data_IF_910248761342
#
_entry.id   IF_910248761342
#
_cell.length_a   1.000
_cell.length_b   1.000
_cell.length_c   1.000
_cell.angle_alpha   90.00
_cell.angle_beta   90.00
_cell.angle_gamma   90.00
#
_symmetry.space_group_name_H-M   'P 1'
#
loop_
_entity.id
_entity.type
_entity.pdbx_description
1 polymer ?
#
# COMPACT_ATOMS: atom_id res chain seq x y z
N UNK A 1 13.91 -12.65 18.81
CA UNK A 1 14.65 -12.87 17.64
C UNK A 1 14.49 -11.06 17.07
N UNK A 2 15.73 -10.69 17.26
CA UNK A 2 15.72 -8.75 16.81
C UNK A 2 15.71 -9.08 15.44
N UNK A 3 15.10 -8.13 14.75
CA UNK A 3 14.61 -8.29 13.58
C UNK A 3 16.31 -8.14 12.85
N UNK A 4 16.28 -9.01 11.47
CA UNK A 4 17.98 -8.66 10.60
C UNK A 4 17.47 -6.87 10.31
N UNK A 5 19.03 -6.06 10.58
CA UNK A 5 18.83 -4.80 10.92
C UNK A 5 19.46 -5.17 8.97
N UNK A 6 18.93 -4.16 8.08
CA UNK A 6 19.10 -4.76 6.39
C UNK A 6 20.81 -3.86 6.32
N UNK A 7 21.43 -4.47 5.60
CA UNK A 7 23.04 -3.73 6.43
C UNK A 7 23.20 -2.38 4.97
N UNK A 8 21.84 -1.86 4.54
CA UNK A 8 22.29 -0.38 3.83
C UNK A 8 22.06 0.19 4.83
N UNK A 9 21.63 0.06 6.28
CA UNK A 9 21.55 1.64 7.08
C UNK A 9 23.00 2.06 7.92
N UNK A 10 23.74 2.86 7.00
CA UNK A 10 25.26 3.36 7.44
C UNK A 10 25.14 4.46 7.82
N UNK A 11 25.14 5.07 9.32
CA UNK A 11 24.91 5.94 10.06
C UNK A 11 25.48 6.81 9.18
N UNK A 12 26.56 6.82 8.46
CA UNK A 12 27.64 7.99 7.79
C UNK A 12 26.37 8.84 6.59
N UNK A 13 25.52 8.10 6.36
CA UNK A 13 25.07 8.80 4.81
C UNK A 13 23.42 9.50 5.40
N UNK A 14 23.81 9.64 6.80
CA UNK A 14 22.18 10.26 7.31
C UNK A 14 22.45 11.86 6.97
N UNK A 15 23.78 12.24 6.88
CA UNK A 15 24.29 14.03 6.91
C UNK A 15 23.64 14.26 5.56
N UNK A 16 23.30 13.17 4.44
CA UNK A 16 22.88 13.69 2.77
C UNK A 16 21.44 12.96 2.96
N UNK A 17 20.87 12.74 3.63
CA UNK A 17 19.20 12.22 3.59
C UNK A 17 18.43 13.79 3.79
N UNK A 18 17.68 13.79 2.56
CA UNK A 18 16.56 15.07 2.79
C UNK A 18 15.43 14.79 3.36
N UNK A 19 15.15 15.91 4.13
CA UNK A 19 14.11 15.45 5.24
C UNK A 19 12.76 14.64 4.52
N UNK A 20 12.99 14.87 3.93
CA UNK A 20 11.88 14.47 2.69
C UNK A 20 11.79 13.11 2.92
N UNK A 21 12.87 12.47 2.69
CA UNK A 21 13.16 10.97 2.24
C UNK A 21 13.41 10.53 3.68
N UNK A 22 13.50 10.90 5.04
CA UNK A 22 13.85 10.90 6.33
C UNK A 22 12.52 10.35 6.83
N UNK A 23 11.54 11.47 6.60
CA UNK A 23 9.98 11.46 6.64
C UNK A 23 8.93 10.29 6.23
N UNK A 24 9.80 9.97 5.11
CA UNK A 24 8.86 8.79 4.20
C UNK A 24 9.39 7.54 5.29
N UNK A 25 10.79 7.31 5.01
CA UNK A 25 10.82 6.44 5.76
C UNK A 25 10.28 5.88 7.03
N UNK A 26 10.21 7.31 7.93
CA UNK A 26 9.79 6.98 9.22
C UNK A 26 8.21 6.69 9.06
N UNK A 27 7.23 7.47 8.63
CA UNK A 27 5.97 7.01 7.61
C UNK A 27 6.15 5.44 7.46
N UNK A 28 6.62 4.63 6.57
CA UNK A 28 6.53 3.27 6.54
C UNK A 28 6.91 2.59 7.26
N UNK A 29 8.30 2.91 8.18
CA UNK A 29 8.21 2.42 9.44
C UNK A 29 6.94 1.81 10.22
N UNK A 30 6.41 2.92 10.74
CA UNK A 30 5.29 2.99 11.63
C UNK A 30 4.03 2.42 10.76
N UNK A 31 3.86 2.23 10.03
CA UNK A 31 3.15 1.87 8.99
C UNK A 31 2.89 -0.11 9.63
N UNK A 32 4.38 -0.14 9.07
CA UNK A 32 5.26 -1.60 9.15
C UNK A 32 4.39 -2.21 10.98
N UNK A 33 5.13 -0.96 11.87
CA UNK A 33 4.87 -1.40 13.36
C UNK A 33 3.70 -1.88 13.57
N UNK A 34 2.50 -0.82 12.88
CA UNK A 34 0.99 -0.85 13.36
C UNK A 34 0.52 -1.90 12.64
N UNK A 35 1.25 -2.42 11.11
CA UNK A 35 0.28 -3.76 10.16
C UNK A 35 0.98 -4.90 11.44
N UNK A 36 2.11 -5.34 12.14
CA UNK A 36 2.47 -5.74 12.76
C UNK A 36 1.47 -6.09 14.16
N UNK A 37 1.46 -4.99 14.99
CA UNK A 37 0.58 -4.78 15.98
C UNK A 37 -0.80 -5.35 15.91
N UNK A 38 -1.39 -4.94 14.52
CA UNK A 38 -2.62 -4.90 14.27
C UNK A 38 -3.01 -6.33 13.74
N UNK A 39 -2.18 -7.00 13.41
CA UNK A 39 -2.20 -8.84 13.33
C UNK A 39 -1.90 -9.78 14.48
N UNK A 40 -1.40 -9.25 15.28
CA UNK A 40 -0.97 -9.73 16.60
C UNK A 40 -2.23 -9.73 17.13
N UNK A 41 -2.95 -8.65 16.85
CA UNK A 41 -4.72 -8.62 17.73
C UNK A 41 -5.83 -9.15 17.21
N UNK A 42 -5.89 -9.90 15.90
CA UNK A 42 -6.46 -10.15 15.41
C UNK A 42 -6.14 -11.92 15.22
N UNK A 43 -7.09 -12.73 15.59
CA UNK A 43 -6.88 -13.98 15.75
C UNK A 43 -7.22 -14.64 14.46
N UNK A 44 -7.98 -14.41 13.58
CA UNK A 44 -7.77 -14.37 12.40
C UNK A 44 -6.97 -13.79 11.16
N UNK A 45 -6.17 -13.37 11.53
CA UNK A 45 -4.93 -12.69 10.58
C UNK A 45 -3.44 -12.71 11.02
N UNK A 46 -2.85 -13.40 10.24
CA UNK A 46 -1.14 -13.03 10.57
C UNK A 46 -0.15 -12.34 9.56
N UNK A 47 0.62 -11.54 9.92
CA UNK A 47 1.63 -10.77 9.08
C UNK A 47 2.49 -12.02 8.45
N UNK A 48 2.72 -12.76 7.70
CA UNK A 48 3.44 -14.02 7.24
C UNK A 48 4.55 -13.73 6.64
N UNK A 49 4.63 -12.48 6.08
CA UNK A 49 6.07 -11.92 5.05
C UNK A 49 5.94 -10.29 5.03
N UNK A 50 6.46 -9.27 5.04
CA UNK A 50 7.13 -8.03 4.95
C UNK A 50 8.24 -8.01 4.23
N UNK A 51 8.17 -6.49 3.32
CA UNK A 51 9.25 -6.52 2.75
C UNK A 51 9.30 -4.88 2.88
N UNK A 52 10.41 -3.87 2.90
CA UNK A 52 10.22 -2.34 2.63
C UNK A 52 11.30 -1.92 1.73
N UNK A 53 11.03 -1.10 0.51
CA UNK A 53 11.63 -0.68 -0.52
C UNK A 53 12.38 -1.62 -0.99
N UNK A 54 11.49 -2.86 -1.23
CA UNK A 54 12.38 -4.49 -1.58
C UNK A 54 11.82 -4.49 -3.11
N UNK A 55 13.25 -4.88 -4.18
CA UNK A 55 12.59 -4.82 -5.25
C UNK A 55 12.14 -6.28 -5.37
N UNK A 56 10.61 -6.25 -5.90
CA UNK A 56 10.10 -7.53 -6.28
C UNK A 56 10.36 -8.21 -8.06
N UNK A 57 10.39 -9.14 -7.72
CA UNK A 57 10.62 -9.94 -9.57
C UNK A 57 9.57 -8.75 -10.24
N UNK A 58 10.61 -8.65 -10.97
CA UNK A 58 9.36 -7.89 -12.28
C UNK A 58 9.96 -6.33 -11.99
N UNK A 59 10.93 -6.40 -11.23
CA UNK A 59 11.80 -4.77 -11.14
C UNK A 59 10.66 -3.78 -10.36
N UNK A 60 9.45 -4.31 -10.19
CA UNK A 60 8.59 -3.56 -9.33
C UNK A 60 9.51 -2.84 -7.70
N UNK A 61 9.43 -2.20 -7.23
CA UNK A 61 9.67 -1.65 -6.29
C UNK A 61 8.49 -0.73 -5.64
N UNK A 62 7.57 -1.53 -4.55
CA UNK A 62 6.67 -0.77 -3.72
C UNK A 62 7.73 -0.23 -2.39
N UNK A 63 6.83 0.94 -1.69
CA UNK A 63 7.17 1.71 -0.82
C UNK A 63 7.22 -0.10 0.42
N UNK A 64 6.20 -0.69 0.62
CA UNK A 64 6.27 -2.14 1.52
C UNK A 64 5.07 -3.21 0.37
N UNK A 65 5.94 -4.33 0.97
CA UNK A 65 5.13 -5.56 0.19
C UNK A 65 4.28 -6.06 1.54
N UNK A 66 3.31 -6.58 2.08
CA UNK A 66 3.07 -6.75 2.90
C UNK A 66 2.16 -8.42 2.84
N UNK A 67 2.09 -9.39 3.30
CA UNK A 67 1.23 -10.77 3.00
C UNK A 67 0.82 -10.67 4.14
N UNK A 68 -0.27 -10.80 4.62
CA UNK A 68 -1.08 -11.41 5.16
C UNK A 68 -2.01 -12.76 5.15
N UNK A 69 -1.70 -13.71 6.04
CA UNK A 69 -2.55 -14.90 5.71
C UNK A 69 -3.92 -14.78 6.72
N UNK A 70 -4.97 -15.02 6.26
CA UNK A 70 -6.84 -14.40 6.83
C UNK A 70 -6.96 -15.92 7.10
N UNK A 71 -7.62 -16.56 7.81
CA UNK A 71 -8.06 -17.57 8.39
C UNK A 71 -9.71 -17.35 8.82
N UNK A 72 -10.48 -18.21 7.65
CA UNK A 72 -12.05 -18.49 7.98
C UNK A 72 -12.36 -19.53 8.42
N UNK A 73 -13.63 -19.69 8.52
CA UNK A 73 -14.47 -21.04 8.32
C UNK A 73 -13.91 -21.99 7.35
N UNK A 74 -14.05 -21.30 6.03
CA UNK A 74 -13.89 -22.19 4.76
C UNK A 74 -12.12 -22.49 4.00
N UNK A 75 -11.14 -21.59 5.26
CA UNK A 75 -10.05 -21.92 4.84
C UNK A 75 -9.21 -20.97 5.36
N UNK A 76 -7.76 -20.95 4.71
CA UNK A 76 -7.04 -20.19 4.79
C UNK A 76 -6.54 -19.36 3.73
N UNK A 77 -6.33 -18.30 3.50
CA UNK A 77 -6.93 -17.10 2.69
C UNK A 77 -5.34 -16.22 2.59
N UNK A 78 -4.46 -15.95 1.34
CA UNK A 78 -3.32 -15.19 1.38
C UNK A 78 -3.77 -13.62 0.58
N UNK A 79 -3.60 -12.74 1.61
CA UNK A 79 -4.11 -11.40 0.95
C UNK A 79 -2.95 -10.23 1.14
N UNK A 80 -2.47 -10.18 0.19
CA UNK A 80 -1.25 -9.71 -0.79
C UNK A 80 -1.33 -8.38 -0.64
N UNK A 81 -0.57 -6.98 -0.23
CA UNK A 81 -0.84 -6.16 -0.35
C UNK A 81 0.76 -4.79 -0.86
N UNK A 82 0.53 -4.08 -2.23
CA UNK A 82 1.35 -3.95 -2.44
C UNK A 82 1.25 -1.58 -1.77
N UNK A 83 1.93 -1.44 -0.95
CA UNK A 83 1.95 -0.62 0.04
C UNK A 83 2.67 0.64 -0.68
N UNK A 84 1.84 2.07 -0.43
CA UNK A 84 2.37 2.90 -1.10
C UNK A 84 2.07 3.92 -0.74
N UNK A 85 2.89 4.95 0.05
CA UNK A 85 2.73 6.51 0.53
C UNK A 85 2.96 7.47 -0.03
N UNK A 86 2.03 8.26 -0.76
CA UNK A 86 1.45 9.52 -1.15
C UNK A 86 1.62 10.20 -0.61
N UNK A 87 3.00 11.77 -0.64
CA UNK A 87 2.77 12.72 0.28
C UNK A 87 2.43 13.91 -0.76
N UNK A 88 1.74 13.34 -1.64
CA UNK A 88 1.12 14.70 -2.11
C UNK A 88 1.70 15.54 -3.06
N UNK A 89 3.00 14.86 -3.41
CA UNK A 89 3.90 15.50 -4.37
C UNK A 89 4.41 15.34 -5.49
N UNK A 90 3.51 13.85 -5.74
CA UNK A 90 3.76 13.17 -7.28
C UNK A 90 2.71 14.02 -8.07
N UNK A 91 3.33 14.20 -8.98
CA UNK A 91 2.20 14.82 -10.11
C UNK A 91 1.54 13.84 -10.90
N UNK A 92 0.46 13.83 -11.99
CA UNK A 92 -0.56 12.48 -12.23
C UNK A 92 0.11 11.98 -13.08
N UNK A 93 1.00 12.64 -14.33
CA UNK A 93 1.80 11.92 -15.52
C UNK A 93 2.52 10.81 -14.66
N UNK A 94 3.36 10.95 -13.61
CA UNK A 94 4.13 10.04 -12.52
C UNK A 94 3.39 8.93 -11.97
N UNK A 95 1.96 9.45 -11.41
CA UNK A 95 1.53 9.02 -10.69
C UNK A 95 0.60 7.72 -11.01
N UNK A 96 0.31 7.78 -12.94
CA UNK A 96 -0.73 7.17 -13.23
C UNK A 96 0.58 6.13 -14.18
N UNK A 97 1.77 6.53 -14.27
CA UNK A 97 2.61 5.69 -15.12
C UNK A 97 3.39 4.72 -13.66
N UNK A 98 3.57 5.02 -12.10
CA UNK A 98 3.79 4.13 -11.31
C UNK A 98 1.98 3.23 -11.21
N UNK A 99 0.84 3.43 -11.47
CA UNK A 99 -0.20 2.51 -11.62
C UNK A 99 -0.02 1.75 -12.54
N UNK A 100 0.05 2.46 -13.75
CA UNK A 100 0.57 1.34 -14.97
C UNK A 100 1.50 0.40 -14.65
N UNK A 101 2.63 0.35 -14.42
CA UNK A 101 3.39 0.03 -13.69
C UNK A 101 2.96 -1.78 -13.03
N UNK A 102 2.19 -1.33 -11.76
CA UNK A 102 1.95 -2.00 -11.02
C UNK A 102 0.62 -2.57 -11.37
N UNK A 103 -0.22 -2.25 -12.47
CA UNK A 103 -0.82 -3.36 -12.78
C UNK A 103 -0.42 -4.37 -14.40
N UNK A 104 0.46 -3.93 -15.04
CA UNK A 104 1.67 -4.32 -16.00
C UNK A 104 1.99 -5.78 -15.36
N UNK A 105 2.60 -5.55 -14.13
CA UNK A 105 3.14 -6.51 -13.44
C UNK A 105 2.24 -7.30 -12.69
N UNK A 106 1.35 -7.54 -12.47
CA UNK A 106 0.25 -8.46 -12.32
C UNK A 106 -0.66 -9.12 -13.35
N UNK A 107 -0.67 -8.48 -14.57
CA UNK A 107 -1.14 -9.24 -15.79
C UNK A 107 -0.27 -9.75 -16.56
N UNK A 108 1.14 -9.20 -16.40
CA UNK A 108 2.48 -9.95 -17.01
C UNK A 108 2.70 -11.73 -16.32
N UNK A 109 1.67 -11.83 -15.75
CA UNK A 109 1.67 -13.03 -14.72
C UNK A 109 3.40 -13.76 -14.07
N UNK A 110 4.42 -12.68 -13.34
CA UNK A 110 5.36 -12.39 -13.34
C UNK A 110 5.18 -12.28 -11.70
N UNK A 111 4.27 -11.91 -11.07
CA UNK A 111 3.83 -11.50 -9.92
C UNK A 111 3.11 -13.15 -9.40
N UNK A 112 2.55 -13.85 -10.35
CA UNK A 112 1.64 -14.94 -10.50
C UNK A 112 2.78 -16.26 -10.10
N UNK A 113 4.08 -15.94 -10.86
CA UNK A 113 5.13 -16.91 -10.85
C UNK A 113 5.80 -17.19 -9.25
N UNK A 114 5.93 -15.61 -9.05
CA UNK A 114 6.96 -15.49 -8.01
C UNK A 114 6.11 -15.75 -6.33
N UNK A 115 4.52 -15.26 -6.25
CA UNK A 115 3.77 -15.79 -4.99
C UNK A 115 2.98 -16.33 -5.07
N UNK A 116 2.46 -17.14 -5.71
CA UNK A 116 1.61 -18.44 -6.28
C UNK A 116 0.34 -17.70 -6.27
N UNK A 117 -0.17 -16.46 -6.17
CA UNK A 117 -1.10 -15.75 -6.04
C UNK A 117 -1.32 -14.67 -7.49
N UNK A 118 -2.26 -14.45 -8.52
CA UNK A 118 -2.49 -13.45 -9.55
C UNK A 118 -3.16 -12.31 -8.63
N UNK A 119 -3.70 -12.39 -7.57
CA UNK A 119 -4.21 -11.19 -7.03
C UNK A 119 -3.96 -10.78 -5.80
N UNK A 120 -3.39 -9.22 -5.76
CA UNK A 120 -2.93 -8.18 -5.43
C UNK A 120 -3.37 -7.13 -5.08
N UNK A 121 -3.98 -6.59 -3.49
CA UNK A 121 -4.78 -5.15 -3.24
C UNK A 121 -3.58 -3.90 -3.33
N UNK A 122 -3.58 -2.80 -4.21
CA UNK A 122 -2.38 -2.02 -4.39
C UNK A 122 -3.16 -0.82 -3.66
N UNK A 123 -3.02 -0.65 -2.31
CA UNK A 123 -2.94 0.38 -1.53
C UNK A 123 -2.31 2.11 -1.57
N UNK A 124 -3.19 2.86 -1.63
CA UNK A 124 -2.32 4.33 -1.91
C UNK A 124 -2.84 4.90 -0.51
N UNK A 125 -2.14 5.19 0.54
CA UNK A 125 -2.18 6.06 1.78
C UNK A 125 -1.83 7.49 1.23
N UNK A 126 -2.39 8.44 0.85
CA UNK A 126 -1.99 9.69 0.91
C UNK A 126 -2.05 10.78 2.38
N UNK A 127 -0.94 11.13 2.74
CA UNK A 127 -0.71 11.93 4.03
C UNK A 127 -0.38 13.65 3.23
N UNK A 128 -0.59 14.28 3.80
CA UNK A 128 -0.36 15.90 4.34
C UNK A 128 -0.67 16.87 5.41
N UNK A 129 -0.31 17.94 4.52
CA UNK A 129 -0.76 19.26 5.84
C UNK A 129 -1.82 19.45 6.31
N UNK A 130 -3.13 19.49 5.43
CA UNK A 130 -4.22 19.32 6.28
C UNK A 130 -5.67 18.70 5.44
N UNK A 131 -6.37 18.32 6.30
CA UNK A 131 -7.24 17.64 6.13
C UNK A 131 -8.09 17.60 4.51
N UNK A 132 -8.26 18.69 4.32
CA UNK A 132 -9.19 19.37 3.16
C UNK A 132 -8.14 19.23 1.82
N UNK A 133 -6.70 19.01 1.66
CA UNK A 133 -5.53 18.51 1.32
C UNK A 133 -5.51 16.97 0.91
N UNK A 134 -5.61 16.41 1.96
CA UNK A 134 -5.39 15.09 1.32
C UNK A 134 -6.83 14.22 1.35
N UNK A 135 -7.55 14.93 1.53
CA UNK A 135 -9.40 14.34 1.03
C UNK A 135 -9.10 14.89 -0.39
N UNK A 136 -9.26 15.88 -0.78
CA UNK A 136 -8.57 16.56 -2.73
C UNK A 136 -7.80 15.51 -3.05
N UNK A 137 -6.62 14.84 -2.33
CA UNK A 137 -5.60 14.16 -3.02
C UNK A 137 -5.94 12.97 -3.51
N UNK A 138 -6.88 12.20 -2.30
CA UNK A 138 -7.46 10.66 -2.48
C UNK A 138 -8.40 11.07 -3.78
N UNK A 139 -9.34 11.92 -3.94
CA UNK A 139 -10.11 11.96 -4.74
C UNK A 139 -9.29 12.30 -6.18
N UNK A 140 -8.65 12.82 -6.50
CA UNK A 140 -7.56 12.73 -7.03
C UNK A 140 -6.91 11.81 -8.25
N UNK A 141 -6.75 10.83 -7.07
CA UNK A 141 -5.55 9.95 -6.65
C UNK A 141 -6.89 8.56 -7.94
N UNK A 142 -8.06 8.56 -7.00
CA UNK A 142 -9.35 7.31 -7.46
C UNK A 142 -9.68 7.93 -8.97
N UNK A 143 -10.06 8.91 -9.71
CA UNK A 143 -9.96 9.57 -10.42
C UNK A 143 -8.96 9.33 -11.54
N UNK A 144 -7.67 9.27 -11.10
CA UNK A 144 -6.91 9.28 -12.20
C UNK A 144 -6.41 7.75 -12.39
N UNK A 145 -6.60 6.91 -11.10
CA UNK A 145 -6.63 5.25 -11.20
C UNK A 145 -8.31 4.88 -12.31
N UNK A 146 -9.40 5.57 -11.93
CA UNK A 146 -10.30 5.50 -13.22
C UNK A 146 -10.31 5.44 -14.44
N UNK A 147 -9.40 7.13 -14.44
CA UNK A 147 -9.26 7.43 -15.85
C UNK A 147 -8.32 6.47 -17.20
N UNK A 148 -7.15 6.02 -16.42
CA UNK A 148 -6.45 4.83 -16.94
C UNK A 148 -6.79 3.70 -16.86
N UNK A 149 -8.04 3.04 -16.07
CA UNK A 149 -8.41 1.82 -16.23
C UNK A 149 -9.43 1.65 -17.45
N UNK A 150 -9.85 3.13 -17.61
CA UNK A 150 -11.07 3.24 -18.40
C UNK A 150 -10.39 3.36 -20.18
N UNK A 151 -9.24 4.29 -19.83
CA UNK A 151 -8.13 4.19 -21.32
C UNK A 151 -7.68 2.84 -21.78
N UNK A 152 -7.42 1.89 -20.62
CA UNK A 152 -6.83 0.78 -20.90
C UNK A 152 -7.64 -0.32 -21.27
N UNK A 153 -9.47 -0.20 -20.56
CA UNK A 153 -10.38 -1.28 -20.71
C UNK A 153 -10.13 -2.23 -19.91
N UNK A 154 -9.81 -1.91 -18.62
CA UNK A 154 -9.34 -2.55 -17.41
C UNK A 154 -10.32 -2.20 -16.27
N UNK A 155 -11.15 -1.59 -16.42
CA UNK A 155 -12.48 -1.48 -15.33
C UNK A 155 -12.57 -2.56 -14.02
N UNK A 156 -12.69 -3.36 -14.71
CA UNK A 156 -12.48 -4.49 -13.73
C UNK A 156 -11.52 -5.23 -12.67
N UNK A 157 -10.63 -4.04 -12.95
CA UNK A 157 -9.05 -4.27 -12.19
C UNK A 157 -9.65 -3.35 -10.91
N UNK A 158 -10.82 -1.91 -10.89
CA UNK A 158 -10.85 -1.24 -9.71
C UNK A 158 -10.63 -1.86 -8.16
N UNK A 159 -11.11 -3.04 -8.28
CA UNK A 159 -11.43 -3.75 -7.23
C UNK A 159 -9.90 -4.10 -6.19
N UNK A 160 -8.88 -4.33 -7.18
CA UNK A 160 -7.78 -4.21 -6.81
C UNK A 160 -6.86 -2.60 -5.71
N UNK A 161 -7.90 -2.16 -5.86
CA UNK A 161 -7.11 -0.46 -5.74
C UNK A 161 -7.80 -0.66 -4.44
N UNK A 162 -7.21 0.28 -3.28
CA UNK A 162 -7.52 0.82 -1.73
C UNK A 162 -6.32 2.42 -2.11
N UNK A 163 -7.14 3.23 -1.64
CA UNK A 163 -6.64 4.54 -1.52
C UNK A 163 -7.30 4.86 -0.35
N UNK A 164 -6.67 5.43 0.69
CA UNK A 164 -6.98 5.96 1.64
C UNK A 164 -6.22 7.65 2.31
N UNK A 165 -7.13 8.43 2.84
CA UNK A 165 -6.30 9.92 3.18
C UNK A 165 -6.33 10.19 4.89
N UNK A 166 -5.02 10.04 5.54
CA UNK A 166 -5.12 9.96 6.55
C UNK A 166 -4.28 10.42 7.19
N UNK A 167 -4.26 10.82 8.43
CA UNK A 167 -3.51 11.98 8.93
C UNK A 167 -2.08 11.22 9.83
N UNK A 168 -0.87 12.00 9.68
CA UNK A 168 0.07 11.82 10.07
C UNK A 168 0.77 11.00 11.14
N UNK A 169 -0.69 11.48 12.37
CA UNK A 169 -0.40 11.31 13.62
C UNK A 169 -1.51 9.30 13.89
N UNK A 170 -2.52 9.04 13.03
CA UNK A 170 -3.00 8.25 12.89
C UNK A 170 -2.57 7.53 12.39
N UNK A 171 -1.26 7.28 11.84
CA UNK A 171 -0.36 6.34 11.29
C UNK A 171 0.11 5.41 12.54
N UNK A 172 -0.39 5.81 13.73
CA UNK A 172 0.10 4.83 15.17
C UNK A 172 -0.80 4.34 15.57
N UNK A 173 -1.61 4.39 15.44
CA UNK A 173 -3.33 3.88 15.73
C UNK A 173 -4.03 2.94 15.62
N UNK A 174 -3.24 1.85 14.69
CA UNK A 174 -3.84 0.95 13.70
C UNK A 174 -5.32 1.56 12.72
N UNK A 175 -5.27 2.29 12.51
CA UNK A 175 -6.49 2.83 11.96
C UNK A 175 -6.70 2.60 10.58
N UNK A 176 -5.63 2.47 9.79
CA UNK A 176 -5.02 2.03 8.37
C UNK A 176 -5.82 0.49 8.06
N UNK A 177 -5.67 -0.29 8.95
CA UNK A 177 -6.33 -1.62 9.35
C UNK A 177 -7.49 -2.19 9.64
N UNK A 178 -7.63 -0.86 10.94
CA UNK A 178 -8.92 -0.99 11.67
C UNK A 178 -10.22 -0.27 11.13
N UNK A 179 -10.17 0.53 10.59
CA UNK A 179 -11.28 1.36 10.06
C UNK A 179 -11.41 0.95 9.12
N UNK A 180 -12.67 2.01 7.86
CA UNK A 180 -12.96 2.01 7.10
C UNK A 180 -12.78 3.15 6.60
N UNK A 181 -11.53 3.52 6.56
CA UNK A 181 -10.57 5.02 5.72
C UNK A 181 -10.41 4.29 4.28
N UNK A 182 -10.25 3.30 3.92
CA UNK A 182 -10.38 2.68 2.18
C UNK A 182 -11.15 3.32 1.38
N UNK A 183 -10.83 3.64 0.02
CA UNK A 183 -11.97 4.01 -0.91
C UNK A 183 -11.55 3.00 -2.29
N UNK A 184 -12.56 2.33 -2.59
CA UNK A 184 -11.96 1.81 -3.90
C UNK A 184 -12.10 3.07 -4.93
N UNK A 185 -11.50 3.19 -5.85
CA UNK A 185 -11.59 4.29 -7.00
C UNK A 185 -12.98 4.39 -7.91
N UNK A 186 -13.68 3.16 -8.00
CA UNK A 186 -15.30 3.00 -8.58
C UNK A 186 -16.71 3.33 -7.66
N UNK A 187 -15.56 3.52 -6.17
CA UNK A 187 -16.51 3.35 -4.81
C UNK A 187 -16.47 4.87 -4.25
N UNK A 188 -17.62 5.49 -4.25
CA UNK A 188 -17.66 6.87 -3.30
C UNK A 188 -18.07 6.08 -1.60
N UNK A 189 -17.95 5.14 -1.35
CA UNK A 189 -17.94 4.23 0.37
C UNK A 189 -17.13 4.29 0.82
N UNK A 190 -16.73 4.28 1.93
CA UNK A 190 -15.37 3.31 2.59
C UNK A 190 -15.43 2.40 3.17
N UNK A 191 -14.83 1.40 3.08
CA UNK A 191 -14.48 0.26 3.20
C UNK A 191 -13.07 0.09 4.45
N UNK A 192 -12.84 -0.92 4.90
CA UNK A 192 -11.86 -1.44 5.46
C UNK A 192 -10.42 -2.17 4.69
N UNK A 193 -9.29 -2.05 4.66
CA UNK A 193 -8.35 -2.44 3.52
C UNK A 193 -8.54 -3.91 3.61
N UNK A 194 -9.55 -4.98 4.55
CA UNK A 194 -9.32 -6.06 3.92
C UNK A 194 -10.84 -6.79 4.04
N UNK A 195 -11.75 -5.79 3.27
CA UNK A 195 -13.16 -5.88 2.99
C UNK A 195 -13.22 -6.62 1.94
N UNK A 196 -14.19 -7.22 1.86
CA UNK A 196 -14.43 -8.84 0.38
C UNK A 196 -14.98 -7.59 -0.62
N UNK A 197 -14.76 -8.38 -1.67
CA UNK A 197 -15.45 -7.35 -2.83
C UNK A 197 -16.73 -7.20 -3.25
#
# INVERSE_FOLDING_TARGET
MGLPITPYFRPVRLKFLSYSYVLHNLILTRTMVAAHEWAKHHQSFSLIDKRISYELPGKIIPDAWLMFEEKTDDGIYEQPIMFEIDRGMELKPKFRAHVAGRLQYLRSGEYKKAFKTDVATIAYATTGQTPEYREKRRKDMCLWIMELLKERKLENWAGNFRVASIEFGKLYDNSLFEEAVWYRPDSPKPLSLFAPE
#
